data_IF_649260381057
#
_entry.id   IF_649260381057
#
_cell.length_a   1.000
_cell.length_b   1.000
_cell.length_c   1.000
_cell.angle_alpha   90.00
_cell.angle_beta   90.00
_cell.angle_gamma   90.00
#
_symmetry.space_group_name_H-M   'P 1'
#
loop_
_entity.id
_entity.type
_entity.pdbx_description
1 polymer ?
#
# COMPACT_ATOMS: atom_id res chain seq x y z
N UNK A 1 -21.30 3.04 0.72
CA UNK A 1 -22.19 3.78 0.71
C UNK A 1 -21.62 4.72 2.05
N UNK A 2 -21.88 6.32 1.78
CA UNK A 2 -21.25 7.36 2.64
C UNK A 2 -21.15 7.51 4.32
N UNK A 3 -20.48 7.48 5.13
CA UNK A 3 -20.36 8.10 6.27
C UNK A 3 -20.01 9.65 6.85
N UNK A 4 -21.40 10.22 7.39
CA UNK A 4 -20.57 11.77 7.70
C UNK A 4 -19.60 11.44 8.69
N UNK A 5 -18.24 12.87 8.60
CA UNK A 5 -17.42 13.32 9.91
C UNK A 5 -17.90 14.81 9.97
N UNK A 6 -18.61 15.08 11.14
CA UNK A 6 -18.91 16.25 11.43
C UNK A 6 -17.72 16.58 12.72
N UNK A 7 -17.38 17.73 12.07
CA UNK A 7 -15.47 18.48 12.90
C UNK A 7 -16.72 19.09 14.34
N UNK A 8 -16.70 18.73 15.42
CA UNK A 8 -17.08 20.12 16.48
C UNK A 8 -15.89 20.76 16.85
N UNK A 9 -16.14 22.40 16.89
CA UNK A 9 -15.04 22.99 17.43
C UNK A 9 -15.49 23.12 19.11
N UNK A 10 -13.78 23.19 19.15
CA UNK A 10 -13.91 23.49 21.05
C UNK A 10 -14.26 24.49 21.45
N UNK A 11 -15.71 24.66 21.96
CA UNK A 11 -16.11 25.39 23.24
C UNK A 11 -16.21 26.99 22.52
N UNK A 12 -17.68 27.02 22.25
CA UNK A 12 -18.23 28.97 22.60
C UNK A 12 -18.76 29.39 21.19
N UNK A 13 -19.67 28.81 20.55
CA UNK A 13 -20.33 29.64 19.29
C UNK A 13 -21.41 28.90 18.74
N UNK A 14 -22.66 28.81 18.81
CA UNK A 14 -23.61 28.86 17.77
C UNK A 14 -23.67 29.38 16.53
N UNK A 15 -23.06 29.06 15.11
CA UNK A 15 -23.96 28.93 14.01
C UNK A 15 -23.15 27.35 13.40
N UNK A 16 -24.42 27.38 12.39
CA UNK A 16 -25.03 25.95 12.16
C UNK A 16 -24.05 25.90 10.74
N UNK A 17 -23.25 24.79 11.01
CA UNK A 17 -22.17 24.54 9.35
C UNK A 17 -23.13 24.14 8.21
N UNK A 18 -23.21 24.56 7.02
CA UNK A 18 -23.57 24.26 5.82
C UNK A 18 -23.29 22.70 5.29
N UNK A 19 -24.38 22.45 4.97
CA UNK A 19 -24.67 20.80 4.65
C UNK A 19 -23.99 21.00 3.12
N UNK A 20 -22.85 19.70 2.95
CA UNK A 20 -22.07 18.62 2.07
C UNK A 20 -21.06 18.20 2.44
N UNK A 21 -20.82 17.42 2.63
CA UNK A 21 -19.33 16.61 2.65
C UNK A 21 -19.54 15.54 1.47
N UNK A 22 -18.95 15.66 0.40
CA UNK A 22 -18.91 14.27 -0.66
C UNK A 22 -17.76 13.62 -0.35
N UNK A 23 -17.85 12.10 -0.13
CA UNK A 23 -16.62 11.02 -0.27
C UNK A 23 -16.57 11.37 -1.64
N UNK A 24 -15.03 11.33 -2.46
CA UNK A 24 -14.61 10.99 -3.38
C UNK A 24 -14.85 9.77 -3.83
N UNK A 25 -15.42 9.10 -4.83
CA UNK A 25 -15.39 8.06 -5.39
C UNK A 25 -14.35 7.92 -6.59
N UNK A 26 -13.64 6.79 -6.30
CA UNK A 26 -12.69 6.48 -7.51
C UNK A 26 -11.49 7.08 -7.41
N UNK A 27 -10.59 6.89 -6.39
CA UNK A 27 -9.20 6.68 -6.38
C UNK A 27 -8.31 5.62 -5.84
N UNK A 28 -7.94 4.54 -6.48
CA UNK A 28 -7.73 3.47 -5.81
C UNK A 28 -6.14 3.61 -4.59
N UNK A 29 -6.88 3.16 -3.19
CA UNK A 29 -6.16 4.23 -1.92
C UNK A 29 -5.46 2.68 -0.82
N UNK A 30 -4.75 1.77 -2.30
CA UNK A 30 -3.78 1.13 -1.46
C UNK A 30 -2.80 1.57 -0.35
N UNK A 31 -2.37 3.15 -0.69
CA UNK A 31 -1.38 3.69 -0.46
C UNK A 31 -1.30 4.93 1.00
N UNK A 32 -2.35 4.39 1.34
CA UNK A 32 -3.15 5.53 2.33
C UNK A 32 -2.67 5.33 4.17
N UNK A 33 -1.30 4.31 3.93
CA UNK A 33 -1.03 4.04 5.36
C UNK A 33 0.17 5.02 5.76
N UNK A 34 0.61 5.85 4.99
CA UNK A 34 1.64 7.01 5.23
C UNK A 34 1.40 8.34 5.02
N UNK A 35 0.40 8.83 6.45
CA UNK A 35 0.61 10.03 5.97
C UNK A 35 -0.86 10.69 6.62
N UNK A 36 -0.96 11.58 7.86
CA UNK A 36 -2.07 12.30 8.42
C UNK A 36 -2.34 13.92 7.39
N UNK A 37 -3.09 14.02 6.46
CA UNK A 37 -3.55 14.82 5.69
C UNK A 37 -4.95 14.54 5.21
N UNK A 38 -5.67 15.38 5.91
CA UNK A 38 -7.22 15.92 4.90
C UNK A 38 -7.27 16.71 4.45
N UNK A 39 -7.43 17.25 3.43
CA UNK A 39 -7.49 18.84 2.83
C UNK A 39 -9.34 18.82 2.88
N UNK A 40 -9.15 20.07 3.37
CA UNK A 40 -10.62 20.60 3.29
C UNK A 40 -10.64 22.01 2.39
N UNK A 41 -11.59 22.19 1.57
CA UNK A 41 -11.52 23.64 0.51
C UNK A 41 -10.36 24.96 1.13
N UNK A 42 -9.42 24.91 0.43
CA UNK A 42 -8.73 26.01 -0.26
C UNK A 42 -7.84 26.62 1.31
N UNK A 43 -8.10 26.55 2.57
CA UNK A 43 -7.93 27.13 3.61
C UNK A 43 -6.95 26.30 4.99
N UNK A 44 -5.97 26.51 4.57
CA UNK A 44 -5.11 25.70 6.11
C UNK A 44 -5.38 26.01 7.03
N UNK A 45 -6.05 25.84 8.16
CA UNK A 45 -6.73 26.04 9.28
C UNK A 45 -5.56 25.22 10.48
N UNK A 46 -4.31 26.04 11.03
CA UNK A 46 -3.72 25.62 12.25
C UNK A 46 -4.44 25.55 13.25
N UNK A 47 -4.77 24.42 13.76
CA UNK A 47 -5.04 23.70 15.23
C UNK A 47 -4.58 22.16 15.36
N UNK A 48 -4.87 22.18 16.64
CA UNK A 48 -4.50 20.71 17.21
C UNK A 48 -5.95 19.90 17.01
N UNK A 49 -6.28 18.91 16.02
CA UNK A 49 -7.34 18.42 16.55
C UNK A 49 -7.72 16.94 17.47
N UNK A 50 -8.75 16.94 18.66
CA UNK A 50 -8.40 16.09 19.53
C UNK A 50 -9.56 15.37 18.92
N UNK A 51 -9.06 13.81 18.71
CA UNK A 51 -10.32 12.68 18.12
C UNK A 51 -11.07 12.58 18.97
N UNK A 52 -12.18 12.52 19.50
CA UNK A 52 -12.90 11.75 20.29
C UNK A 52 -13.13 10.24 19.63
N UNK A 53 -13.35 9.49 19.84
CA UNK A 53 -13.85 7.81 19.66
C UNK A 53 -15.52 7.78 19.87
N UNK A 54 -16.00 8.33 18.97
CA UNK A 54 -17.50 7.78 19.38
C UNK A 54 -17.79 6.32 18.69
N UNK A 55 -17.60 5.79 19.69
CA UNK A 55 -17.88 3.92 18.97
C UNK A 55 -19.31 4.33 18.66
N UNK A 56 -19.79 4.46 17.69
CA UNK A 56 -20.75 3.80 16.66
C UNK A 56 -21.12 2.48 16.01
N UNK A 57 -21.40 1.43 16.81
CA UNK A 57 -21.53 0.25 16.40
C UNK A 57 -21.99 -0.22 14.85
N UNK A 58 -20.99 0.06 14.20
CA UNK A 58 -21.11 -1.09 12.62
C UNK A 58 -20.25 -1.96 13.05
N UNK A 59 -20.69 -3.42 13.06
CA UNK A 59 -20.06 -4.55 13.02
C UNK A 59 -19.62 -4.54 11.61
N UNK A 60 -18.32 -4.01 11.22
CA UNK A 60 -17.52 -4.46 9.86
C UNK A 60 -16.84 -6.11 10.01
N UNK A 61 -17.33 -6.89 10.04
CA UNK A 61 -16.90 -8.26 9.73
C UNK A 61 -15.27 -7.19 9.40
N UNK A 62 -14.47 -7.71 9.62
CA UNK A 62 -13.01 -7.82 9.41
C UNK A 62 -12.58 -9.20 8.45
N UNK A 63 -11.85 -9.60 7.16
CA UNK A 63 -11.54 -10.65 7.01
C UNK A 63 -10.96 -11.07 7.72
N UNK A 64 -11.19 -12.83 7.87
CA UNK A 64 -10.81 -13.53 9.06
C UNK A 64 -8.79 -13.23 8.45
N UNK A 65 -8.78 -13.88 10.03
CA UNK A 65 -6.81 -13.94 9.75
C UNK A 65 -6.59 -15.60 9.56
N UNK A 66 -5.55 -16.15 9.25
CA UNK A 66 -4.78 -17.00 8.43
C UNK A 66 -4.70 -17.21 10.22
N UNK A 67 -4.50 -18.56 10.42
CA UNK A 67 -4.20 -19.38 11.64
C UNK A 67 -2.58 -19.30 12.05
N UNK A 68 -2.04 -19.59 12.80
CA UNK A 68 -0.56 -18.86 13.60
C UNK A 68 -0.10 -19.81 12.68
N UNK A 69 -0.45 -21.36 12.48
CA UNK A 69 0.64 -22.26 11.93
C UNK A 69 0.45 -21.83 10.32
N UNK A 70 -0.49 -21.63 9.79
CA UNK A 70 -0.19 -20.77 8.19
C UNK A 70 0.53 -19.96 7.67
N UNK A 71 0.65 -18.75 8.80
CA UNK A 71 0.91 -17.77 9.04
C UNK A 71 3.12 -17.81 9.13
N UNK A 72 3.45 -19.00 9.99
CA UNK A 72 4.49 -19.63 10.02
C UNK A 72 4.88 -20.18 8.65
N UNK A 73 4.18 -20.97 7.77
CA UNK A 73 4.86 -21.41 6.64
C UNK A 73 4.88 -20.29 5.86
N UNK A 74 3.95 -19.46 5.67
CA UNK A 74 4.01 -18.10 4.81
C UNK A 74 5.23 -17.69 5.19
N UNK A 75 5.64 -17.53 6.06
CA UNK A 75 6.66 -17.32 6.76
C UNK A 75 7.83 -17.45 6.37
N UNK A 76 8.02 -18.95 6.30
CA UNK A 76 9.18 -19.91 5.82
C UNK A 76 9.33 -19.78 4.15
N UNK A 77 8.66 -19.33 3.49
CA UNK A 77 8.25 -19.21 2.04
C UNK A 77 8.69 -17.91 1.74
N UNK A 78 8.58 -17.15 2.35
CA UNK A 78 8.97 -15.36 2.72
C UNK A 78 10.06 -15.55 2.80
N UNK A 79 10.80 -15.98 3.88
CA UNK A 79 12.29 -16.20 4.07
C UNK A 79 12.76 -16.82 2.71
N UNK A 80 12.44 -18.23 1.97
CA UNK A 80 12.85 -19.19 0.72
C UNK A 80 13.15 -18.20 -0.32
N UNK A 81 11.71 -16.68 -0.50
CA UNK A 81 11.68 -16.26 -1.98
C UNK A 81 12.84 -15.63 -1.98
N UNK A 82 12.85 -14.48 -0.34
CA UNK A 82 14.12 -13.49 -0.35
C UNK A 82 15.16 -14.19 -0.43
N UNK A 83 15.83 -14.84 -0.15
CA UNK A 83 17.11 -15.88 -0.23
C UNK A 83 17.62 -16.01 -1.83
N UNK A 84 16.59 -16.47 -2.36
CA UNK A 84 15.98 -16.62 -4.04
C UNK A 84 16.37 -15.58 -4.65
N UNK A 85 15.96 -14.14 -4.72
CA UNK A 85 16.51 -12.87 -4.64
C UNK A 85 17.82 -12.66 -4.83
N UNK A 86 17.84 -12.59 -3.29
CA UNK A 86 19.32 -12.42 -3.00
C UNK A 86 20.47 -12.97 -3.76
N UNK A 87 20.11 -14.40 -3.94
CA UNK A 87 21.22 -15.41 -4.96
C UNK A 87 21.34 -15.02 -5.95
N UNK A 88 20.27 -14.16 -6.81
CA UNK A 88 19.85 -13.88 -7.77
C UNK A 88 20.61 -12.16 -8.53
N UNK A 89 21.43 -12.03 -7.18
CA UNK A 89 21.54 -10.09 -7.13
C UNK A 89 20.48 -9.11 -7.12
N UNK A 90 19.67 -9.38 -6.82
CA UNK A 90 18.71 -8.54 -6.65
C UNK A 90 18.67 -8.29 -4.38
N UNK A 91 18.67 -7.07 -4.57
CA UNK A 91 18.41 -6.79 -3.05
C UNK A 91 16.97 -7.04 -2.50
N UNK A 92 16.78 -8.00 -1.73
CA UNK A 92 15.53 -7.84 -1.17
C UNK A 92 15.79 -8.07 0.53
N UNK A 93 14.73 -7.86 1.13
CA UNK A 93 14.43 -7.53 2.46
C UNK A 93 13.23 -7.99 2.71
N UNK A 94 12.92 -8.37 4.60
CA UNK A 94 11.62 -8.93 4.97
C UNK A 94 11.16 -7.88 5.82
N UNK A 95 9.90 -6.85 5.10
CA UNK A 95 8.93 -5.93 5.60
C UNK A 95 8.44 -6.00 6.85
N UNK A 96 7.89 -7.27 7.03
CA UNK A 96 7.27 -7.45 8.26
C UNK A 96 8.27 -7.76 9.33
N UNK A 97 10.02 -7.76 9.32
CA UNK A 97 10.53 -8.06 10.08
C UNK A 97 11.26 -7.26 10.68
N UNK A 98 12.00 -6.11 9.58
CA UNK A 98 12.95 -4.86 9.47
C UNK A 98 12.07 -3.61 9.49
N UNK A 99 11.77 -2.78 10.59
CA UNK A 99 10.96 -1.64 10.86
C UNK A 99 11.67 -0.52 9.81
N UNK A 100 12.80 -0.81 9.68
CA UNK A 100 14.03 -0.08 9.12
C UNK A 100 14.23 -0.44 7.18
N UNK A 101 13.34 -0.98 6.71
CA UNK A 101 13.62 -1.59 5.59
C UNK A 101 12.49 -0.37 4.85
N UNK A 102 11.41 0.40 5.63
CA UNK A 102 10.50 0.89 4.95
C UNK A 102 11.62 2.14 4.12
N UNK A 103 11.82 2.50 2.74
CA UNK A 103 12.33 3.06 2.05
C UNK A 103 13.59 2.82 1.51
N UNK A 104 13.76 1.58 1.60
CA UNK A 104 15.13 0.95 0.48
C UNK A 104 14.73 0.24 -0.42
N UNK A 105 15.87 0.76 -1.59
CA UNK A 105 15.22 0.56 -2.56
C UNK A 105 15.50 -0.94 -2.83
N UNK A 106 14.79 -1.78 -3.43
CA UNK A 106 14.95 -3.33 -3.53
C UNK A 106 13.39 -4.29 -3.55
N UNK A 107 13.45 -5.17 -3.66
CA UNK A 107 12.20 -6.52 -3.16
C UNK A 107 11.89 -6.46 -1.96
N UNK A 108 10.67 -6.23 -1.39
CA UNK A 108 9.79 -6.55 0.13
C UNK A 108 8.97 -7.40 0.17
N UNK A 109 9.97 -8.39 0.51
CA UNK A 109 8.73 -9.51 1.11
C UNK A 109 8.14 -9.52 2.22
N UNK A 110 6.37 -9.92 1.83
CA UNK A 110 5.72 -9.32 3.16
C UNK A 110 4.71 -10.84 3.34
N UNK A 111 4.30 -10.52 4.40
CA UNK A 111 2.99 -12.25 4.63
C UNK A 111 2.25 -11.04 5.01
N UNK A 112 0.79 -11.68 4.26
CA UNK A 112 -0.56 -10.58 4.56
C UNK A 112 -0.89 -11.89 5.41
N UNK A 113 -1.42 -11.26 6.61
CA UNK A 113 -2.07 -11.90 7.86
C UNK A 113 -3.77 -12.44 7.66
N UNK A 114 -3.76 -12.06 6.13
CA UNK A 114 -5.51 -12.28 5.92
C UNK A 114 -5.83 -13.73 5.79
N UNK A 115 -6.71 -14.74 5.95
CA UNK A 115 -7.27 -16.19 5.35
C UNK A 115 -6.82 -16.47 4.26
N UNK A 116 -7.26 -15.68 3.37
CA UNK A 116 -7.06 -15.16 1.93
C UNK A 116 -6.10 -14.89 1.33
N UNK A 117 -4.90 -14.40 1.63
CA UNK A 117 -3.61 -13.75 1.97
C UNK A 117 -2.48 -14.74 1.83
N UNK A 118 -1.58 -13.79 1.53
CA UNK A 118 -0.09 -14.92 0.89
C UNK A 118 1.00 -14.57 1.27
N UNK A 119 2.34 -15.00 0.41
CA UNK A 119 2.90 -14.33 0.32
C UNK A 119 3.51 -13.17 -0.83
N UNK A 120 3.88 -11.91 -1.06
CA UNK A 120 3.91 -10.56 -1.56
C UNK A 120 5.17 -10.24 -1.72
N UNK A 121 5.31 -9.93 -2.58
CA UNK A 121 6.71 -9.18 -3.08
C UNK A 121 6.52 -8.05 -4.15
N UNK A 122 6.86 -6.96 -3.27
CA UNK A 122 6.93 -5.77 -4.03
C UNK A 122 8.17 -4.31 -4.52
N UNK A 123 8.24 -4.00 -5.46
CA UNK A 123 9.28 -3.41 -6.01
C UNK A 123 9.17 -2.35 -5.13
N UNK A 124 9.89 -1.62 -3.98
CA UNK A 124 10.49 -0.47 -4.17
C UNK A 124 11.54 0.32 -4.79
N UNK A 125 11.53 1.73 -5.48
CA UNK A 125 12.19 2.23 -5.72
C UNK A 125 13.35 3.19 -4.82
N UNK A 126 14.27 4.01 -5.21
CA UNK A 126 14.80 5.16 -4.72
C UNK A 126 13.96 6.00 -4.23
N UNK A 127 13.92 6.63 -3.13
CA UNK A 127 12.58 7.58 -2.82
C UNK A 127 12.43 8.97 -3.65
N UNK A 128 13.66 9.40 -4.22
CA UNK A 128 13.53 10.75 -5.12
C UNK A 128 12.55 10.05 -6.41
N UNK A 129 12.62 9.14 -6.98
CA UNK A 129 11.74 8.38 -8.26
C UNK A 129 10.31 8.85 -7.59
N UNK A 130 10.31 7.74 -6.43
CA UNK A 130 8.79 7.69 -6.20
C UNK A 130 8.06 9.44 -5.38
N UNK A 131 9.36 10.41 -4.69
CA UNK A 131 8.92 11.65 -4.11
C UNK A 131 8.19 12.09 -5.41
N UNK A 132 8.89 12.32 -6.80
CA UNK A 132 8.84 13.12 -7.65
C UNK A 132 7.18 12.66 -8.56
N UNK A 133 6.91 11.07 -8.49
CA UNK A 133 5.94 11.16 -9.61
C UNK A 133 4.35 11.03 -8.43
N UNK A 134 4.25 11.48 -6.96
CA UNK A 134 3.71 11.49 -6.06
C UNK A 134 3.71 13.16 -5.86
N UNK A 135 4.43 13.35 -5.87
CA UNK A 135 4.68 15.08 -6.15
C UNK A 135 3.42 16.00 -7.30
N UNK A 136 3.85 15.18 -8.53
CA UNK A 136 3.25 15.29 -9.82
C UNK A 136 1.60 14.95 -9.36
N UNK A 137 1.39 13.76 -8.85
CA UNK A 137 -0.11 13.49 -8.87
C UNK A 137 -0.73 14.10 -7.81
N UNK A 138 -0.09 14.64 -7.01
CA UNK A 138 -1.05 15.80 -5.54
C UNK A 138 -0.94 16.75 -6.70
N UNK A 139 -0.55 17.67 -7.31
CA UNK A 139 -1.00 18.54 -8.10
C UNK A 139 -2.13 18.76 -8.97
N UNK A 140 -2.22 17.41 -9.64
CA UNK A 140 -3.65 17.33 -10.35
C UNK A 140 -2.75 17.08 -12.34
N UNK A 141 -2.49 15.85 -12.20
CA UNK A 141 -2.03 15.43 -13.68
C UNK A 141 -3.42 14.95 -14.62
N UNK A 142 -3.45 15.63 -16.05
CA UNK A 142 -4.28 15.07 -16.79
C UNK A 142 -4.31 13.61 -16.86
N UNK A 143 -4.91 13.08 -17.24
CA UNK A 143 -4.88 11.47 -17.30
C UNK A 143 -4.74 11.18 -18.83
N UNK A 144 -4.97 11.80 -19.59
CA UNK A 144 -4.63 12.09 -20.87
C UNK A 144 -3.08 11.85 -21.11
N UNK A 145 -2.22 12.69 -20.37
CA UNK A 145 -1.06 13.60 -20.82
C UNK A 145 -0.20 13.48 -20.04
N UNK A 146 -0.41 12.00 -19.27
CA UNK A 146 0.74 12.03 -17.62
C UNK A 146 2.23 12.61 -18.03
N UNK A 147 2.78 13.20 -17.30
CA UNK A 147 4.27 13.36 -16.80
C UNK A 147 5.14 12.21 -17.48
N UNK A 148 6.62 12.47 -17.80
CA UNK A 148 7.58 11.48 -18.09
C UNK A 148 7.77 10.59 -17.35
N UNK A 149 8.07 11.46 -16.04
CA UNK A 149 8.45 11.53 -14.46
C UNK A 149 7.51 9.59 -13.91
N UNK A 150 5.71 10.04 -13.76
CA UNK A 150 5.44 9.51 -14.16
C UNK A 150 5.00 7.83 -14.70
N UNK A 151 5.12 8.24 -15.85
CA UNK A 151 5.24 6.84 -16.91
C UNK A 151 6.63 6.49 -16.89
N UNK A 152 7.70 6.89 -16.31
CA UNK A 152 8.90 6.59 -15.89
C UNK A 152 9.23 5.49 -14.92
N UNK A 153 8.66 6.23 -13.86
CA UNK A 153 7.83 5.04 -12.55
C UNK A 153 7.66 4.33 -12.54
N UNK A 154 6.05 4.06 -13.64
CA UNK A 154 5.61 3.10 -13.98
C UNK A 154 6.42 1.65 -14.50
N UNK A 155 6.78 2.29 -15.63
CA UNK A 155 7.49 1.60 -16.54
C UNK A 155 8.79 0.86 -15.42
N UNK A 156 9.59 1.49 -14.76
CA UNK A 156 10.04 0.92 -13.87
C UNK A 156 9.71 0.01 -13.08
N UNK A 157 8.59 0.29 -12.36
CA UNK A 157 7.54 -0.77 -11.12
C UNK A 157 7.27 -1.90 -12.29
N UNK A 158 6.57 -2.19 -13.53
CA UNK A 158 6.37 -3.05 -14.17
C UNK A 158 7.66 -3.97 -14.53
N UNK A 159 8.58 -3.05 -14.84
CA UNK A 159 9.79 -3.93 -15.33
C UNK A 159 10.20 -5.03 -14.35
N UNK A 160 10.38 -4.32 -12.73
CA UNK A 160 10.77 -4.49 -12.22
C UNK A 160 10.01 -5.98 -11.67
N UNK A 161 8.76 -5.99 -11.61
CA UNK A 161 7.94 -6.97 -10.87
C UNK A 161 7.83 -8.27 -12.07
N UNK A 162 7.95 -7.33 -13.48
CA UNK A 162 8.30 -8.73 -13.97
C UNK A 162 9.93 -9.71 -13.97
N UNK A 163 10.04 -8.83 -13.67
CA UNK A 163 12.07 -9.07 -13.39
C UNK A 163 12.22 -9.80 -12.18
N UNK A 164 11.19 -9.70 -11.14
CA UNK A 164 11.14 -10.55 -9.99
C UNK A 164 9.96 -11.88 -9.93
N UNK A 165 8.96 -11.61 -10.35
CA UNK A 165 8.25 -13.11 -10.95
C UNK A 165 9.19 -13.71 -12.07
N UNK A 166 9.91 -13.73 -13.07
CA UNK A 166 10.86 -14.51 -13.37
C UNK A 166 11.89 -15.44 -13.09
N UNK A 167 12.85 -14.29 -11.73
CA UNK A 167 13.67 -15.12 -11.28
C UNK A 167 12.76 -15.76 -10.36
N UNK A 168 11.68 -15.88 -9.41
CA UNK A 168 11.41 -16.86 -8.67
C UNK A 168 10.53 -17.50 -9.23
N UNK A 169 9.93 -17.65 -10.27
CA UNK A 169 9.74 -18.95 -11.23
C UNK A 169 10.60 -19.83 -11.76
N UNK A 170 12.19 -18.94 -11.88
CA UNK A 170 13.18 -19.75 -12.14
C UNK A 170 13.83 -20.62 -10.93
N UNK A 171 14.04 -19.84 -10.04
CA UNK A 171 14.19 -20.64 -9.12
C UNK A 171 13.05 -21.93 -8.09
N UNK A 172 11.81 -22.02 -9.00
CA UNK A 172 11.56 -23.08 -8.41
C UNK A 172 9.93 -22.83 -7.84
N UNK A 173 9.71 -21.57 -7.85
CA UNK A 173 8.40 -21.05 -7.04
C UNK A 173 7.32 -20.85 -8.00
N UNK A 174 6.00 -21.16 -7.56
CA UNK A 174 4.65 -21.04 -8.30
C UNK A 174 4.51 -19.53 -7.53
N UNK A 175 3.98 -19.04 -9.25
CA UNK A 175 4.01 -16.94 -8.53
C UNK A 175 3.19 -16.66 -9.71
N UNK A 176 2.80 -15.89 -9.48
CA UNK A 176 2.09 -14.80 -10.28
C UNK A 176 1.97 -13.39 -10.25
N UNK A 177 1.17 -12.31 -11.11
CA UNK A 177 0.80 -11.11 -10.23
C UNK A 177 -0.26 -10.93 -9.43
N UNK A 178 -0.09 -10.15 -8.35
CA UNK A 178 -0.72 -10.10 -7.53
C UNK A 178 -2.31 -9.57 -7.73
N UNK A 179 -3.28 -9.42 -7.55
CA UNK A 179 -4.71 -8.80 -7.76
C UNK A 179 -4.34 -7.11 -8.18
N UNK A 180 -4.48 -6.72 -8.64
CA UNK A 180 -3.86 -5.25 -8.73
C UNK A 180 -4.83 -4.04 -8.08
N UNK A 181 -6.06 -4.70 -7.67
CA UNK A 181 -6.75 -3.68 -6.78
C UNK A 181 -6.62 -3.50 -5.56
N UNK A 182 -6.27 -5.25 -4.97
CA UNK A 182 -5.54 -5.02 -3.32
C UNK A 182 -4.29 -5.16 -3.34
N UNK A 183 -3.42 -5.30 -4.20
CA UNK A 183 -2.01 -5.44 -4.00
C UNK A 183 -1.16 -4.34 -5.03
N UNK A 184 -1.59 -3.91 -5.82
CA UNK A 184 -1.09 -2.98 -7.02
C UNK A 184 -0.17 -4.04 -7.90
N UNK A 185 1.58 -3.75 -7.74
CA UNK A 185 2.14 -4.39 -8.56
C UNK A 185 2.82 -5.52 -7.84
N UNK A 186 2.44 -5.98 -6.90
CA UNK A 186 2.82 -7.24 -6.27
C UNK A 186 3.08 -8.64 -6.79
N UNK A 187 4.00 -8.84 -6.90
CA UNK A 187 4.28 -10.67 -7.17
C UNK A 187 3.91 -11.49 -5.60
N UNK A 188 2.57 -11.97 -6.01
CA UNK A 188 1.96 -13.24 -5.30
C UNK A 188 2.93 -14.87 -5.37
N UNK A 189 3.44 -14.83 -4.03
CA UNK A 189 4.12 -16.41 -4.08
C UNK A 189 3.39 -17.67 -3.29
N UNK A 190 2.88 -18.21 -4.09
CA UNK A 190 1.44 -19.35 -3.86
C UNK A 190 2.33 -20.49 -2.92
N UNK A 191 3.58 -20.85 -3.80
CA UNK A 191 4.23 -22.38 -2.74
C UNK A 191 5.59 -22.69 -4.16
N UNK A 192 5.44 -23.92 -4.07
CA UNK A 192 7.00 -24.78 -4.93
C UNK A 192 6.04 -25.18 -5.83
N UNK A 193 7.06 -25.15 -7.41
CA UNK A 193 6.28 -25.59 -8.62
C UNK A 193 7.44 -26.91 -8.29
N UNK A 194 6.95 -27.84 -8.18
CA UNK A 194 7.29 -29.35 -7.80
C UNK A 194 7.71 -30.18 -8.84
#
# INVERSE_FOLDING_TARGET
MTGRFCPKRSRGGTRALPPRCRVAQGADLSWASRGNVCVCDGETIGGRFQWEKRVGGYNFDLPPKATPEVITERGQLADEACRALVRAGISAYREDLDEHSGGRPGAHVRVDPLADGGVLVDWNTQAELTAAAVDLLERGVDPSHLPREIRHFETVQTCMRDAVLGILASAGFQVEKADAHSYGNAVQVKGFTH
#
